data_IF_475081607869
#
_entry.id   IF_475081607869
#
_cell.length_a   1.000
_cell.length_b   1.000
_cell.length_c   1.000
_cell.angle_alpha   90.00
_cell.angle_beta   90.00
_cell.angle_gamma   90.00
#
_symmetry.space_group_name_H-M   'P 1'
#
loop_
_entity.id
_entity.type
_entity.pdbx_description
1 polymer ?
#
# COMPACT_ATOMS: atom_id res chain seq x y z
N UNK A 1 -14.58 2.09 2.54
CA UNK A 1 -15.99 2.09 2.14
C UNK A 1 -16.29 0.77 0.93
N UNK A 2 -15.76 0.55 0.09
CA UNK A 2 -16.25 -0.30 -0.93
C UNK A 2 -16.36 -1.60 -0.20
N UNK A 3 -15.47 -2.28 0.92
CA UNK A 3 -15.74 -3.25 2.09
C UNK A 3 -17.24 -3.59 2.47
N UNK A 4 -17.48 -2.25 2.78
CA UNK A 4 -18.63 -2.35 4.30
C UNK A 4 -20.19 -1.77 3.37
N UNK A 5 -19.78 -1.06 1.79
CA UNK A 5 -20.82 -1.64 1.07
C UNK A 5 -21.25 -2.62 0.52
N UNK A 6 -20.49 -3.84 0.13
CA UNK A 6 -20.59 -4.77 0.06
C UNK A 6 -21.09 -5.92 1.56
N UNK A 7 -21.00 -5.54 2.78
CA UNK A 7 -21.61 -6.35 3.56
C UNK A 7 -22.94 -5.63 3.77
N UNK A 8 -23.48 -4.77 2.85
CA UNK A 8 -24.76 -4.47 3.24
C UNK A 8 -24.80 -2.29 3.90
N UNK A 9 -23.68 -2.29 4.29
CA UNK A 9 -23.84 -0.71 4.87
C UNK A 9 -23.81 0.25 3.81
N UNK A 10 -24.97 0.97 4.01
CA UNK A 10 -25.00 2.26 2.90
C UNK A 10 -23.72 3.11 2.99
N UNK A 11 -23.34 4.08 2.07
CA UNK A 11 -21.92 4.43 1.77
C UNK A 11 -22.10 6.23 2.84
N UNK A 12 -23.82 6.40 2.93
CA UNK A 12 -23.76 7.84 3.65
C UNK A 12 -23.84 6.95 5.40
N UNK A 13 -23.80 6.14 5.85
CA UNK A 13 -23.81 5.66 6.66
C UNK A 13 -22.30 5.83 7.22
N UNK A 14 -21.58 5.23 6.53
CA UNK A 14 -19.88 4.76 6.77
C UNK A 14 -19.65 5.93 7.81
N UNK A 15 -19.02 5.72 9.27
CA UNK A 15 -18.83 6.52 9.99
C UNK A 15 -17.10 6.55 10.02
N UNK A 16 -16.73 7.19 10.92
CA UNK A 16 -15.23 7.14 11.17
C UNK A 16 -14.59 6.08 11.69
N UNK A 17 -15.74 5.55 12.75
CA UNK A 17 -15.33 4.52 13.64
C UNK A 17 -15.35 3.54 12.94
N UNK A 18 -16.58 2.99 12.09
CA UNK A 18 -15.96 2.04 10.88
C UNK A 18 -15.30 1.76 10.36
N UNK A 19 -14.86 2.72 9.48
CA UNK A 19 -13.15 2.64 9.02
C UNK A 19 -12.08 3.17 9.69
N UNK A 20 -12.39 2.98 10.87
CA UNK A 20 -11.13 3.22 12.18
C UNK A 20 -11.43 1.46 12.46
N UNK A 21 -12.39 0.84 12.89
CA UNK A 21 -12.23 -1.08 12.82
C UNK A 21 -12.66 -1.22 11.87
N UNK A 22 -12.56 -0.98 10.75
CA UNK A 22 -11.98 -1.68 9.64
C UNK A 22 -10.68 -1.88 9.59
N UNK A 23 -9.95 -0.11 9.45
CA UNK A 23 -8.04 -0.53 9.72
C UNK A 23 -7.66 -1.20 10.43
N UNK A 24 -8.34 -1.44 12.07
CA UNK A 24 -7.89 -2.30 12.76
C UNK A 24 -6.39 -2.12 13.26
N UNK A 25 -5.60 -3.51 13.09
CA UNK A 25 -4.11 -3.36 13.52
C UNK A 25 -3.26 -2.67 12.33
N UNK A 26 -4.30 -2.50 10.82
CA UNK A 26 -3.51 -2.25 9.92
C UNK A 26 -2.77 -0.80 9.19
N UNK A 27 -3.20 -0.01 10.37
CA UNK A 27 -2.68 1.57 10.13
C UNK A 27 -1.26 1.69 9.88
N UNK A 28 -0.94 2.99 9.15
CA UNK A 28 0.22 3.60 9.58
C UNK A 28 0.63 4.00 11.56
N UNK A 29 1.40 3.73 11.93
CA UNK A 29 1.69 3.87 13.10
C UNK A 29 1.54 2.83 14.28
N UNK A 30 1.50 2.78 15.66
CA UNK A 30 0.82 2.18 16.10
C UNK A 30 -0.14 1.95 16.64
N UNK A 31 -1.44 2.36 16.36
CA UNK A 31 -3.08 2.57 16.75
C UNK A 31 -3.32 1.35 16.45
N UNK A 32 -4.27 0.75 16.91
CA UNK A 32 -4.74 -0.64 16.82
C UNK A 32 -6.59 -0.17 17.07
N UNK A 33 -6.99 -0.49 16.46
CA UNK A 33 -8.73 0.14 16.67
C UNK A 33 -9.56 -1.58 17.04
N UNK A 34 -10.29 -2.00 18.15
CA UNK A 34 -10.70 -3.06 18.25
C UNK A 34 -12.41 -2.69 18.69
N UNK A 35 -13.38 -3.18 18.29
CA UNK A 35 -13.26 -4.63 17.33
C UNK A 35 -13.02 -4.29 16.02
N UNK A 36 -12.40 -5.58 15.42
CA UNK A 36 -12.03 -5.47 14.24
C UNK A 36 -12.79 -5.57 13.00
N UNK A 37 -13.59 -4.76 12.42
CA UNK A 37 -14.11 -5.53 11.17
C UNK A 37 -13.58 -6.05 10.16
N UNK A 38 -14.09 -6.70 9.41
CA UNK A 38 -12.90 -6.90 8.20
C UNK A 38 -12.54 -8.76 8.08
N UNK A 39 -12.21 -9.59 7.09
CA UNK A 39 -11.85 -11.04 6.79
C UNK A 39 -10.90 -10.93 8.09
N UNK A 40 -11.06 -12.30 9.27
CA UNK A 40 -10.86 -12.66 10.49
C UNK A 40 -9.64 -13.41 9.97
N UNK A 41 -9.28 -13.75 9.02
CA UNK A 41 -7.98 -14.46 9.12
C UNK A 41 -7.32 -13.92 7.62
N UNK A 42 -6.12 -14.05 7.90
CA UNK A 42 -4.58 -13.75 6.96
C UNK A 42 -3.62 -14.47 7.26
N UNK A 43 -3.21 -15.43 6.35
CA UNK A 43 -1.90 -16.10 6.29
C UNK A 43 -0.78 -15.05 5.38
N UNK A 44 -0.05 -15.07 6.02
CA UNK A 44 1.28 -14.22 5.22
C UNK A 44 1.26 -15.23 3.15
N UNK A 45 0.85 -14.14 2.73
CA UNK A 45 0.46 -15.16 1.11
C UNK A 45 1.65 -14.03 0.13
N UNK A 46 2.66 -14.73 -0.60
CA UNK A 46 3.02 -14.63 -1.51
C UNK A 46 2.23 -13.44 -2.85
N UNK A 47 2.45 -12.59 -3.09
CA UNK A 47 2.23 -11.19 -3.66
C UNK A 47 2.94 -10.82 -4.97
N UNK A 48 2.75 -11.18 -6.29
CA UNK A 48 2.88 -10.61 -7.19
C UNK A 48 2.56 -9.24 -7.23
N UNK A 49 3.59 -8.38 -7.95
CA UNK A 49 2.93 -6.58 -8.34
C UNK A 49 2.31 -6.87 -9.48
N UNK A 50 2.48 -8.00 -10.58
CA UNK A 50 1.61 -7.72 -11.45
C UNK A 50 -0.09 -7.36 -10.73
N UNK A 51 -0.24 -8.48 -10.20
CA UNK A 51 -1.35 -8.55 -9.24
C UNK A 51 -2.47 -7.22 -8.61
N UNK A 52 -1.25 -6.57 -8.21
CA UNK A 52 -1.36 -5.18 -7.34
C UNK A 52 -1.76 -4.53 -8.60
N UNK A 53 -1.24 -4.63 -9.87
CA UNK A 53 -1.14 -3.38 -10.60
C UNK A 53 -2.20 -3.74 -11.49
N UNK A 54 -3.10 -4.68 -11.62
CA UNK A 54 -4.23 -5.29 -12.10
C UNK A 54 -5.64 -5.08 -11.04
N UNK A 55 -5.19 -4.76 -9.76
CA UNK A 55 -6.39 -4.68 -8.76
C UNK A 55 -6.67 -3.16 -9.04
N UNK A 56 -5.26 -2.66 -8.87
CA UNK A 56 -5.12 -1.18 -8.52
C UNK A 56 -5.84 -0.41 -9.85
N UNK A 57 -6.01 -1.11 -11.27
CA UNK A 57 -6.36 -0.37 -12.31
C UNK A 57 -7.38 -0.84 -11.83
N UNK A 58 -8.26 -1.67 -12.14
CA UNK A 58 -9.93 -1.74 -11.90
C UNK A 58 -10.44 -1.36 -10.46
N UNK A 59 -10.05 -0.63 -9.77
CA UNK A 59 -9.97 0.00 -8.45
C UNK A 59 -10.18 1.75 -9.07
N UNK A 60 -9.78 2.11 -10.11
CA UNK A 60 -9.79 3.46 -10.73
C UNK A 60 -10.88 3.34 -11.53
N UNK A 61 -11.12 1.81 -12.48
CA UNK A 61 -11.88 2.46 -13.81
C UNK A 61 -13.83 1.83 -12.75
N UNK A 62 -13.51 2.00 -11.38
CA UNK A 62 -15.00 2.02 -10.78
C UNK A 62 -15.70 0.49 -11.45
N UNK A 63 -15.08 -0.12 -12.10
CA UNK A 63 -15.49 -1.47 -12.26
C UNK A 63 -15.50 -2.44 -11.09
N UNK A 64 -16.86 -2.60 -10.36
CA UNK A 64 -16.82 -3.40 -8.73
C UNK A 64 -17.00 -4.91 -9.00
N UNK A 65 -16.88 -5.42 -10.14
CA UNK A 65 -17.38 -6.96 -9.75
C UNK A 65 -15.80 -7.66 -10.07
N UNK A 66 -15.54 -7.37 -8.72
CA UNK A 66 -14.05 -8.00 -8.47
C UNK A 66 -14.53 -9.42 -8.08
N UNK A 67 -14.06 -10.74 -8.41
CA UNK A 67 -13.57 -11.84 -7.59
C UNK A 67 -13.20 -11.97 -6.48
N UNK A 68 -13.29 -12.80 -5.75
CA UNK A 68 -13.05 -12.98 -4.42
C UNK A 68 -11.40 -13.39 -3.88
N UNK A 69 -10.64 -13.89 -5.17
CA UNK A 69 -9.06 -13.24 -4.88
C UNK A 69 -8.85 -11.92 -4.91
N UNK A 70 -9.16 -11.17 -5.80
CA UNK A 70 -9.12 -9.78 -6.22
C UNK A 70 -9.44 -8.77 -4.74
N UNK A 71 -10.98 -9.27 -3.91
CA UNK A 71 -10.91 -8.49 -3.26
C UNK A 71 -9.70 -8.67 -2.35
N UNK A 72 -9.54 -9.98 -1.47
CA UNK A 72 -8.10 -9.72 -0.62
C UNK A 72 -6.94 -9.29 -1.31
N UNK A 73 -6.42 -9.10 -2.62
CA UNK A 73 -5.30 -8.21 -2.75
C UNK A 73 -5.84 -6.94 -2.58
N UNK A 74 -7.09 -6.43 -3.08
CA UNK A 74 -7.80 -4.85 -2.66
C UNK A 74 -7.65 -4.33 -1.71
N UNK A 75 -7.53 -5.41 -0.58
CA UNK A 75 -7.70 -4.99 1.15
C UNK A 75 -6.45 -4.62 1.07
N UNK A 76 -5.19 -4.93 0.44
CA UNK A 76 -4.04 -4.37 0.42
C UNK A 76 -3.18 -3.20 -0.11
N UNK A 77 -4.63 -2.44 -1.29
CA UNK A 77 -4.39 -1.37 -1.80
C UNK A 77 -4.88 -0.84 -0.84
N UNK A 78 -4.00 0.59 -0.59
CA UNK A 78 -5.03 1.95 0.01
C UNK A 78 -4.56 2.64 -1.28
N UNK A 79 -5.45 3.34 -1.41
CA UNK A 79 -6.35 4.17 -2.92
C UNK A 79 -5.87 5.34 -1.78
N UNK A 80 -5.51 6.24 -1.92
CA UNK A 80 -4.84 7.42 -1.04
C UNK A 80 -5.25 8.56 -2.38
N UNK A 81 -6.00 9.89 -2.15
CA UNK A 81 -6.11 11.31 -2.23
C UNK A 81 -5.04 12.05 -2.31
N UNK A 82 -3.52 11.47 -3.06
CA UNK A 82 -2.50 12.77 -3.04
C UNK A 82 -2.35 13.76 -3.71
N UNK A 83 -1.48 14.58 -3.31
CA UNK A 83 -2.07 16.13 -3.98
C UNK A 83 -1.90 15.80 -5.04
N UNK A 84 -1.68 14.82 -6.34
CA UNK A 84 -1.73 14.28 -7.77
C UNK A 84 -2.21 13.60 -8.17
N UNK A 85 -3.62 12.98 -7.15
CA UNK A 85 -4.74 12.23 -7.63
C UNK A 85 -4.32 10.78 -6.83
N UNK A 86 -5.16 9.73 -7.04
CA UNK A 86 -5.68 8.28 -6.86
C UNK A 86 -4.25 7.47 -6.71
N UNK A 87 -3.54 7.86 -6.18
CA UNK A 87 -2.18 7.02 -6.14
C UNK A 87 -2.37 5.50 -5.27
N UNK A 88 -2.15 4.49 -6.13
CA UNK A 88 -2.33 3.20 -5.37
C UNK A 88 -1.08 2.91 -4.87
N UNK A 89 -0.89 2.67 -3.58
CA UNK A 89 0.23 2.31 -2.52
C UNK A 89 -0.62 0.74 -1.29
N UNK A 90 0.51 0.18 -1.69
CA UNK A 90 0.45 -0.97 -1.15
C UNK A 90 1.49 -1.30 0.27
N UNK A 91 1.43 -1.69 1.45
CA UNK A 91 1.82 -2.29 2.43
C UNK A 91 2.34 -3.45 2.24
N UNK A 92 3.42 -3.54 2.18
CA UNK A 92 3.99 -4.80 1.82
C UNK A 92 5.39 -5.83 2.87
N UNK A 93 5.54 -7.05 2.76
CA UNK A 93 6.57 -7.18 3.38
C UNK A 93 7.87 -7.81 2.49
N UNK A 94 9.05 -7.32 2.20
CA UNK A 94 10.01 -7.92 0.95
C UNK A 94 10.68 -8.61 1.82
N UNK A 95 11.53 -9.34 0.86
CA UNK A 95 12.82 -10.40 1.55
C UNK A 95 13.84 -9.60 0.67
N UNK A 96 14.80 -9.48 1.00
CA UNK A 96 16.31 -8.32 0.04
C UNK A 96 16.98 -9.66 -0.59
N UNK A 97 16.61 -11.05 0.00
CA UNK A 97 17.47 -11.79 -0.40
C UNK A 97 16.87 -12.52 -1.81
N UNK A 98 15.59 -13.07 -1.77
CA UNK A 98 14.76 -13.55 -2.69
C UNK A 98 14.10 -12.79 -3.62
N UNK A 99 14.28 -11.44 -3.25
CA UNK A 99 13.11 -10.43 -3.88
C UNK A 99 11.73 -11.01 -3.93
N UNK A 100 11.35 -11.82 -3.01
CA UNK A 100 9.96 -11.99 -2.43
C UNK A 100 9.09 -11.13 -2.00
N UNK A 101 8.20 -10.44 -2.35
CA UNK A 101 6.75 -9.63 -1.54
C UNK A 101 5.83 -10.69 -1.50
N UNK A 102 5.14 -9.73 -0.12
CA UNK A 102 4.08 -10.64 0.84
C UNK A 102 3.29 -9.80 1.23
N UNK A 103 1.84 -9.57 1.90
CA UNK A 103 1.48 -8.90 2.16
C UNK A 103 2.23 -8.42 3.48
N UNK A 104 2.32 -6.96 3.71
CA UNK A 104 3.01 -6.40 5.26
C UNK A 104 1.72 -6.33 6.26
N UNK A 105 0.99 -6.58 5.99
CA UNK A 105 -0.66 -6.55 7.05
C UNK A 105 -0.24 -7.46 8.28
N UNK A 106 0.78 -8.63 8.32
CA UNK A 106 1.03 -9.41 9.19
C UNK A 106 2.90 -8.84 9.88
N UNK A 107 2.71 -9.26 11.14
CA UNK A 107 3.94 -9.27 11.33
C UNK A 107 5.12 -10.04 9.91
N UNK A 108 5.96 -9.12 9.73
CA UNK A 108 6.99 -9.79 8.95
C UNK A 108 7.84 -11.05 9.42
N UNK A 109 8.14 -12.15 8.45
CA UNK A 109 8.20 -13.15 8.90
C UNK A 109 10.29 -12.80 9.02
N UNK A 110 10.60 -13.59 9.60
CA UNK A 110 12.34 -13.76 9.57
C UNK A 110 12.99 -13.30 8.48
N UNK A 111 13.67 -12.27 7.81
CA UNK A 111 14.09 -12.01 6.90
C UNK A 111 13.43 -11.35 6.24
N UNK A 112 12.23 -10.61 6.13
CA UNK A 112 11.27 -10.03 5.69
C UNK A 112 11.42 -8.66 6.48
N UNK A 113 11.22 -7.51 5.70
CA UNK A 113 11.32 -6.26 5.90
C UNK A 113 9.96 -5.50 5.71
N UNK A 114 9.42 -4.55 6.50
CA UNK A 114 7.90 -3.81 6.19
C UNK A 114 8.66 -2.31 5.36
N UNK A 115 7.80 -2.72 4.38
CA UNK A 115 8.06 -1.56 2.77
C UNK A 115 6.42 -0.96 2.70
N UNK A 116 6.33 0.26 1.99
CA UNK A 116 5.43 0.57 1.55
C UNK A 116 5.52 1.15 -0.14
N UNK A 117 5.01 0.50 -1.00
CA UNK A 117 4.69 0.10 -2.05
C UNK A 117 3.99 0.82 -2.94
N UNK A 118 4.92 1.89 -3.33
CA UNK A 118 4.23 3.17 -4.46
C UNK A 118 3.94 2.47 -5.82
N UNK A 119 3.20 2.05 -6.40
CA UNK A 119 2.71 1.17 -7.85
C UNK A 119 2.73 2.07 -9.35
N UNK A 120 3.22 1.75 -9.92
CA UNK A 120 3.66 2.63 -10.75
C UNK A 120 2.70 1.91 -12.15
N UNK A 121 2.00 2.32 -13.39
CA UNK A 121 1.47 1.71 -14.41
C UNK A 121 -0.26 1.73 -14.38
N UNK A 122 -0.68 2.59 -13.02
CA UNK A 122 -1.94 1.82 -12.70
C UNK A 122 -3.09 2.97 -13.78
N UNK A 123 -2.17 4.25 -14.64
CA UNK A 123 -3.02 4.97 -14.74
C UNK A 123 -2.59 6.24 -15.36
N UNK A 124 -2.89 7.23 -16.20
CA UNK A 124 -2.62 8.59 -16.06
C UNK A 124 -2.79 9.20 -14.78
N UNK A 125 -1.38 10.15 -14.36
CA UNK A 125 -2.24 11.32 -13.39
C UNK A 125 -2.44 12.22 -13.53
N UNK A 126 -3.19 13.25 -12.94
CA UNK A 126 -3.39 14.39 -13.45
C UNK A 126 -2.33 15.55 -13.57
N UNK A 127 -1.09 15.27 -12.51
CA UNK A 127 -0.20 16.23 -12.25
C UNK A 127 1.60 15.97 -12.93
N UNK A 128 1.34 14.61 -13.27
CA UNK A 128 2.31 13.94 -13.83
C UNK A 128 2.89 13.28 -15.11
N UNK A 129 1.35 13.03 -15.90
CA UNK A 129 1.75 13.14 -17.65
C UNK A 129 0.94 11.71 -17.52
N UNK A 130 1.41 11.17 -18.88
CA UNK A 130 1.23 9.48 -19.54
C UNK A 130 1.79 8.78 -18.50
N UNK A 131 1.16 7.68 -18.04
CA UNK A 131 1.60 7.29 -16.50
C UNK A 131 2.60 6.14 -16.93
N UNK A 132 3.56 5.62 -16.30
CA UNK A 132 4.49 4.43 -16.45
C UNK A 132 5.91 5.26 -15.66
N UNK A 133 6.23 6.26 -15.64
CA UNK A 133 7.56 6.44 -15.17
C UNK A 133 7.76 6.93 -13.67
N UNK A 134 6.87 6.98 -12.85
CA UNK A 134 6.76 7.56 -11.56
C UNK A 134 7.26 7.63 -10.26
N UNK A 135 7.80 6.01 -10.60
CA UNK A 135 8.13 5.33 -9.55
C UNK A 135 10.14 5.81 -9.70
N UNK A 136 9.96 5.92 -10.58
CA UNK A 136 11.97 6.52 -11.16
C UNK A 136 12.31 7.80 -10.51
N UNK A 137 11.03 8.55 -11.11
CA UNK A 137 10.75 10.23 -10.35
C UNK A 137 11.35 10.04 -8.92
N UNK A 138 10.12 9.71 -8.16
CA UNK A 138 10.08 9.66 -6.64
C UNK A 138 11.28 9.08 -6.41
N UNK A 139 12.17 7.84 -6.89
CA UNK A 139 13.87 7.25 -6.57
C UNK A 139 14.63 8.60 -6.96
N UNK A 140 15.04 8.90 -8.07
CA UNK A 140 15.22 10.42 -8.58
C UNK A 140 15.04 11.28 -7.34
N UNK A 141 13.71 11.74 -6.70
CA UNK A 141 13.82 12.39 -5.49
C UNK A 141 14.19 12.25 -4.20
N UNK A 142 14.16 11.36 -4.26
CA UNK A 142 15.38 9.97 -2.78
C UNK A 142 16.80 10.40 -2.96
N UNK A 143 17.24 10.07 -4.08
CA UNK A 143 18.66 10.71 -4.10
C UNK A 143 18.93 11.63 -4.32
N UNK A 144 18.74 13.11 -4.92
CA UNK A 144 18.58 14.03 -4.70
C UNK A 144 18.55 15.01 -3.32
N UNK A 145 17.78 14.11 -2.48
CA UNK A 145 17.38 14.76 -0.84
C UNK A 145 18.48 13.91 -0.42
N UNK A 146 19.22 12.64 -0.37
CA UNK A 146 20.40 12.23 -0.11
C UNK A 146 21.34 12.97 0.37
N UNK A 147 21.57 13.26 -0.87
CA UNK A 147 22.87 13.82 -1.49
C UNK A 147 23.01 15.33 -1.11
N UNK A 148 21.90 16.43 -0.81
CA UNK A 148 21.69 17.23 -0.31
C UNK A 148 21.54 17.22 1.61
N UNK A 149 22.00 15.79 2.08
CA UNK A 149 22.32 15.76 3.33
C UNK A 149 21.08 15.50 4.22
N UNK A 150 19.77 15.25 3.42
CA UNK A 150 18.28 15.42 4.00
C UNK A 150 18.27 13.39 4.37
N UNK A 151 18.10 13.69 6.12
CA UNK A 151 17.82 12.25 6.20
C UNK A 151 16.13 11.61 5.61
N UNK A 152 16.70 10.35 5.23
CA UNK A 152 15.18 9.83 4.28
C UNK A 152 15.71 8.27 4.85
N UNK A 153 14.29 7.47 4.80
CA UNK A 153 13.90 6.12 4.97
C UNK A 153 14.71 5.46 3.71
N UNK A 154 15.40 4.12 3.75
CA UNK A 154 15.92 3.72 2.53
C UNK A 154 14.97 3.52 1.46
N UNK A 155 15.13 3.86 0.21
CA UNK A 155 14.68 3.74 -0.97
C UNK A 155 14.54 2.97 -1.66
N UNK A 156 14.29 2.23 -2.90
CA UNK A 156 14.30 1.33 -4.12
C UNK A 156 12.95 1.50 -4.86
N UNK A 157 13.91 0.77 -5.76
CA UNK A 157 12.67 0.48 -7.28
C UNK A 157 12.81 -0.73 -7.38
N UNK A 158 11.44 -1.41 -7.56
CA UNK A 158 11.12 -2.93 -7.88
C UNK A 158 10.80 -2.65 -9.40
N UNK A 159 11.35 -3.73 -9.95
CA UNK A 159 11.21 -3.37 -11.48
C UNK A 159 10.91 -4.89 -12.01
N UNK A 160 9.68 -4.88 -12.75
CA UNK A 160 8.78 -6.02 -13.04
C UNK A 160 7.98 -5.58 -14.51
N UNK A 161 8.31 -6.19 -15.66
CA UNK A 161 7.46 -5.87 -16.93
C UNK A 161 7.73 -5.06 -17.77
N UNK A 162 8.94 -4.02 -17.14
CA UNK A 162 9.45 -2.76 -18.00
C UNK A 162 9.03 -1.65 -16.57
N UNK A 163 7.77 -1.84 -15.85
CA UNK A 163 7.22 -0.59 -14.81
C UNK A 163 8.56 -0.80 -13.52
N UNK A 164 9.48 0.30 -12.76
CA UNK A 164 9.38 0.86 -11.51
C UNK A 164 8.92 0.80 -10.69
N UNK A 165 8.64 0.41 -10.10
CA UNK A 165 7.54 0.45 -8.09
C UNK A 165 8.56 1.08 -7.51
N UNK A 166 8.19 2.22 -6.74
CA UNK A 166 8.95 2.64 -5.56
C UNK A 166 8.86 2.21 -4.90
N UNK A 167 9.35 2.19 -3.59
CA UNK A 167 9.67 1.24 -2.56
C UNK A 167 10.05 2.61 -1.35
N UNK A 168 9.60 2.86 -0.18
CA UNK A 168 10.07 2.84 1.13
C UNK A 168 10.34 2.16 2.08
N UNK A 169 11.27 2.20 2.86
CA UNK A 169 11.26 1.61 4.42
C UNK A 169 10.41 2.50 4.81
N UNK A 170 9.37 1.23 5.76
CA UNK A 170 8.46 1.92 7.20
C UNK A 170 9.61 2.36 7.76
N UNK A 171 9.45 3.29 8.41
CA UNK A 171 9.85 4.26 9.49
C UNK A 171 9.67 4.35 10.99
N UNK A 172 8.12 3.38 10.78
CA UNK A 172 7.15 3.16 11.75
C UNK A 172 7.63 1.72 12.21
N UNK A 173 7.91 1.02 11.22
CA UNK A 173 8.15 -0.54 12.17
C UNK A 173 9.82 -0.94 11.63
N UNK A 174 10.72 -0.93 12.69
CA UNK A 174 11.66 -1.22 12.74
C UNK A 174 11.88 -2.34 13.69
N UNK A 175 12.70 -3.35 13.00
CA UNK A 175 12.72 -4.63 13.38
C UNK A 175 10.95 -5.33 13.70
N UNK A 176 10.34 -5.06 12.48
CA UNK A 176 8.53 -5.61 13.22
C UNK A 176 8.14 -4.26 14.52
N UNK A 177 8.48 -3.75 15.46
CA UNK A 177 8.00 -3.26 16.22
C UNK A 177 6.98 -1.94 15.82
N UNK A 178 5.78 -1.79 16.68
CA UNK A 178 5.16 -0.66 15.86
C UNK A 178 5.80 0.81 16.78
N UNK A 179 5.93 1.55 15.86
CA UNK A 179 6.10 2.88 16.57
C UNK A 179 5.23 4.06 16.36
N UNK A 180 4.60 4.76 17.21
CA UNK A 180 3.50 5.77 17.04
C UNK A 180 3.76 6.95 15.90
N UNK A 181 3.25 7.60 15.39
CA UNK A 181 3.62 8.57 14.57
C UNK A 181 2.50 9.10 14.47
N UNK A 182 2.58 10.57 14.03
CA UNK A 182 1.37 11.44 13.47
C UNK A 182 2.05 12.59 12.50
N UNK A 183 1.55 13.10 11.65
CA UNK A 183 1.56 13.73 10.54
C UNK A 183 1.13 15.15 11.12
N UNK A 184 1.85 16.17 10.74
CA UNK A 184 1.73 17.95 11.48
C UNK A 184 0.23 18.16 10.22
#
# INVERSE_FOLDING_TARGET
DAWLAREGVAREAISALDRLAYMGQRGMGALEFKPTHGPKKRKPSVLKVSDLVSASRRALNERLDLEHAEAAIMQLIQVGTSAGGARAKAVVAWNPKTDEIRSGQLPAETGFEHWLLKIDGVGPDHELGEGGRYGRIEYAYHLMARAAGIDMADCRLFEEAGRAHFMTRRFDRPGGEKLHVQSL
#
